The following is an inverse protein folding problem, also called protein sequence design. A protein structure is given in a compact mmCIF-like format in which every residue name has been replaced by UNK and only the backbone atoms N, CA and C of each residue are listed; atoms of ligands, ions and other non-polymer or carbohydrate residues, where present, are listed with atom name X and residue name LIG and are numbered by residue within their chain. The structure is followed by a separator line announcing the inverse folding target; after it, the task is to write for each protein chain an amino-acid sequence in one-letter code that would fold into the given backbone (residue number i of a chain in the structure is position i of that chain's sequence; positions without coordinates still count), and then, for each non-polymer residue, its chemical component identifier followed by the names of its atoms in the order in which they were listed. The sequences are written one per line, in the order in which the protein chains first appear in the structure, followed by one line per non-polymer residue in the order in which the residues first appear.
data_IF_081490920698
#
_entry.id   IF_081490920698
#
_cell.length_a   1.000
_cell.length_b   1.000
_cell.length_c   1.000
_cell.angle_alpha   90.00
_cell.angle_beta   90.00
_cell.angle_gamma   90.00
#
_symmetry.space_group_name_H-M   'P 1'
#
loop_
_entity.id
_entity.type
_entity.pdbx_description
1 polymer ?
#
# COMPACT_ATOMS: atom_id res chain seq x y z
N UNK A 1 16.13 2.45 65.29
CA UNK A 1 16.11 1.60 63.92
C UNK A 1 16.53 2.18 62.74
N UNK A 2 17.56 2.28 62.16
CA UNK A 2 18.37 2.76 61.13
C UNK A 2 17.90 1.83 59.84
N UNK A 3 17.63 2.40 58.94
CA UNK A 3 17.06 1.04 57.99
C UNK A 3 17.96 1.59 56.91
N UNK A 4 18.94 0.17 55.82
CA UNK A 4 19.90 0.61 55.25
C UNK A 4 19.59 0.49 53.50
N UNK A 5 19.90 0.98 52.72
CA UNK A 5 19.29 1.48 51.35
C UNK A 5 20.38 0.58 50.72
N UNK A 6 19.13 -0.07 49.83
CA UNK A 6 19.58 -1.37 49.46
C UNK A 6 20.11 -0.66 47.79
N UNK A 7 21.53 -1.20 47.65
CA UNK A 7 22.60 -1.09 46.18
C UNK A 7 21.62 -1.52 45.30
N UNK A 8 21.51 -0.88 44.43
CA UNK A 8 20.59 -1.43 42.79
C UNK A 8 22.06 -1.56 42.23
N UNK A 9 22.47 -2.76 41.63
CA UNK A 9 23.38 -2.99 41.00
C UNK A 9 23.13 -2.69 39.14
N UNK A 10 24.10 -1.20 38.80
CA UNK A 10 24.05 -0.97 37.86
C UNK A 10 24.71 -1.59 36.88
N UNK A 11 24.06 -2.33 36.25
CA UNK A 11 24.30 -3.29 34.96
C UNK A 11 24.00 -2.83 33.73
N UNK A 12 24.84 -1.79 32.84
CA UNK A 12 24.85 -1.62 31.61
C UNK A 12 23.68 -1.24 30.92
N UNK A 13 23.27 -0.25 30.59
CA UNK A 13 22.41 0.74 29.90
C UNK A 13 23.88 0.60 28.60
N UNK A 14 23.31 -0.18 27.87
CA UNK A 14 23.98 -0.15 26.49
C UNK A 14 23.45 1.41 26.15
N UNK A 15 23.94 2.33 26.02
CA UNK A 15 23.42 3.62 25.49
C UNK A 15 22.88 3.85 23.79
N UNK A 16 22.25 3.62 23.39
CA UNK A 16 21.16 2.87 22.31
C UNK A 16 21.27 4.56 21.58
N UNK A 17 22.26 4.89 20.24
CA UNK A 17 22.09 5.56 19.75
C UNK A 17 20.78 6.93 19.15
N UNK A 18 20.85 7.54 20.02
CA UNK A 18 19.31 8.59 19.74
C UNK A 18 19.87 9.75 18.69
N UNK A 19 19.90 9.30 17.62
CA UNK A 19 19.85 10.23 16.32
C UNK A 19 18.85 11.49 16.08
N UNK A 20 19.61 12.51 16.61
CA UNK A 20 19.08 13.67 16.18
C UNK A 20 18.88 14.56 15.50
N UNK A 21 18.25 14.60 14.20
CA UNK A 21 18.34 15.33 13.08
C UNK A 21 17.18 16.79 13.54
N UNK A 22 17.70 17.92 13.36
CA UNK A 22 17.51 19.11 13.26
C UNK A 22 16.46 20.09 12.14
N UNK A 23 15.41 19.56 11.44
CA UNK A 23 14.65 20.26 10.69
C UNK A 23 13.32 19.54 10.38
N UNK A 24 12.52 20.38 10.50
CA UNK A 24 11.13 20.41 10.11
C UNK A 24 9.83 19.14 9.87
N UNK A 25 9.63 18.57 10.81
CA UNK A 25 8.58 17.96 11.38
C UNK A 25 8.54 16.65 12.14
N UNK A 26 8.69 16.55 13.32
CA UNK A 26 9.59 15.87 14.35
C UNK A 26 9.14 14.36 14.58
N UNK A 27 10.06 13.77 13.82
CA UNK A 27 9.71 12.20 13.74
C UNK A 27 10.63 11.44 14.55
N UNK A 28 10.57 11.35 16.08
CA UNK A 28 11.65 10.34 17.09
C UNK A 28 11.47 8.88 16.53
N UNK A 29 12.61 8.33 16.11
CA UNK A 29 12.61 7.28 16.16
C UNK A 29 13.41 6.32 17.38
N UNK A 30 11.92 5.43 18.02
CA UNK A 30 12.94 4.83 19.14
C UNK A 30 12.57 3.34 19.03
N UNK A 31 13.58 2.52 19.33
CA UNK A 31 14.17 0.89 19.29
C UNK A 31 13.76 0.65 20.28
N UNK A 32 12.55 -0.03 20.59
CA UNK A 32 12.02 -0.29 22.34
C UNK A 32 12.43 -2.53 22.28
N UNK A 33 13.03 -2.71 23.34
CA UNK A 33 13.29 -4.52 23.00
C UNK A 33 11.65 -5.11 24.31
N UNK A 34 11.55 -4.46 24.80
CA UNK A 34 10.24 -4.58 25.59
C UNK A 34 8.83 -3.73 25.91
N UNK A 35 8.11 -3.96 26.62
CA UNK A 35 6.59 -3.40 27.04
C UNK A 35 7.62 -2.33 28.21
N UNK A 36 8.11 -2.16 28.50
CA UNK A 36 8.83 -1.27 29.79
C UNK A 36 9.40 -0.17 29.09
N UNK A 37 10.13 -0.57 27.80
CA UNK A 37 11.11 0.12 27.02
C UNK A 37 9.78 0.86 26.12
N UNK A 38 8.65 0.61 25.56
CA UNK A 38 7.71 1.29 25.18
C UNK A 38 6.91 2.20 25.74
N UNK A 39 7.17 2.28 27.41
CA UNK A 39 6.27 3.06 28.30
C UNK A 39 6.88 4.07 28.32
N UNK A 40 8.25 3.92 28.64
CA UNK A 40 8.89 5.15 28.77
C UNK A 40 9.67 5.71 27.74
N UNK A 41 9.57 5.08 26.85
CA UNK A 41 9.84 6.29 25.13
C UNK A 41 8.66 6.88 25.12
N UNK A 42 6.97 6.30 25.28
CA UNK A 42 6.05 7.13 25.23
C UNK A 42 5.98 8.04 26.15
N UNK A 43 6.53 7.67 27.38
CA UNK A 43 6.41 9.16 28.66
C UNK A 43 7.28 10.18 27.76
N UNK A 44 8.62 9.99 27.74
CA UNK A 44 9.10 10.71 27.18
C UNK A 44 9.14 11.41 25.86
N UNK A 45 8.40 10.68 24.68
CA UNK A 45 7.82 11.23 23.92
C UNK A 45 6.62 12.63 24.18
N UNK A 46 6.10 11.90 24.91
CA UNK A 46 4.85 12.59 25.32
C UNK A 46 5.11 13.93 26.27
N UNK A 47 6.53 14.06 26.78
CA UNK A 47 7.09 15.25 27.91
C UNK A 47 7.63 16.09 26.54
N UNK A 48 7.99 15.84 25.40
CA UNK A 48 8.83 16.61 24.41
C UNK A 48 7.85 17.24 23.64
N UNK A 49 6.25 16.96 23.72
CA UNK A 49 5.45 17.53 22.92
C UNK A 49 5.63 17.32 21.25
N UNK A 50 6.24 15.81 21.16
CA UNK A 50 6.54 15.08 19.70
C UNK A 50 5.09 14.03 19.35
N UNK A 51 4.05 14.93 18.32
CA UNK A 51 3.35 14.55 17.87
C UNK A 51 2.99 13.13 17.22
N UNK A 52 4.45 12.32 16.55
CA UNK A 52 4.48 11.48 15.76
C UNK A 52 5.98 10.73 16.10
N UNK A 53 5.77 9.60 16.52
CA UNK A 53 6.85 8.78 17.07
C UNK A 53 6.88 7.62 16.16
N UNK A 54 7.77 6.81 15.83
CA UNK A 54 7.64 5.33 15.07
C UNK A 54 8.28 4.23 16.23
N UNK A 55 7.82 3.56 16.39
CA UNK A 55 8.33 2.55 17.18
C UNK A 55 8.73 1.39 16.28
N UNK A 56 10.27 1.13 16.89
CA UNK A 56 10.73 -0.33 16.15
C UNK A 56 10.89 -1.32 17.14
N UNK A 57 9.89 -1.83 17.20
CA UNK A 57 9.94 -3.20 18.41
C UNK A 57 11.11 -4.32 17.40
N UNK A 58 12.04 -4.15 18.11
CA UNK A 58 13.29 -5.26 17.74
C UNK A 58 13.26 -6.43 18.38
N UNK A 59 12.13 -7.23 17.84
CA UNK A 59 12.38 -8.30 18.51
C UNK A 59 12.72 -9.08 17.92
N UNK A 60 14.14 -9.07 18.24
CA UNK A 60 14.84 -10.52 17.52
C UNK A 60 14.45 -12.01 17.91
N UNK A 61 14.31 -12.41 16.80
CA UNK A 61 13.14 -13.64 17.03
C UNK A 61 13.98 -14.82 17.61
N UNK A 62 13.86 -14.47 18.95
CA UNK A 62 14.10 -15.83 19.77
C UNK A 62 13.65 -17.15 19.27
N UNK A 63 15.10 -17.39 18.71
CA UNK A 63 14.39 -19.40 17.85
C UNK A 63 13.74 -20.26 18.56
N UNK A 64 12.36 -20.48 18.65
CA UNK A 64 11.83 -21.70 19.58
C UNK A 64 12.55 -23.10 19.24
N UNK A 65 12.51 -23.27 20.47
CA UNK A 65 13.18 -25.19 20.85
C UNK A 65 12.76 -25.69 19.49
N UNK A 66 13.77 -26.13 18.76
CA UNK A 66 13.42 -27.45 17.78
C UNK A 66 12.45 -28.63 18.22
N UNK A 67 11.00 -27.71 18.00
CA UNK A 67 9.94 -29.11 18.14
C UNK A 67 10.07 -29.78 16.72
N UNK A 68 9.96 -31.20 17.07
CA UNK A 68 9.43 -32.26 15.93
C UNK A 68 8.66 -32.24 14.71
N UNK A 69 7.54 -30.88 15.80
CA UNK A 69 6.33 -30.56 14.38
C UNK A 69 6.44 -29.17 14.24
N UNK A 70 6.16 -28.61 13.15
CA UNK A 70 5.85 -26.99 12.60
C UNK A 70 4.52 -27.19 12.20
N UNK A 71 3.68 -25.77 13.40
CA UNK A 71 2.83 -25.48 12.67
C UNK A 71 2.38 -24.68 11.53
N UNK A 72 1.18 -24.43 11.59
CA UNK A 72 0.74 -24.25 10.12
C UNK A 72 1.16 -22.16 9.70
N UNK A 73 1.62 -21.67 11.00
CA UNK A 73 2.02 -20.50 11.49
C UNK A 73 3.58 -20.48 10.55
N UNK A 74 4.46 -21.46 10.99
CA UNK A 74 5.59 -21.13 11.06
C UNK A 74 6.16 -22.47 9.43
N UNK A 75 4.98 -22.62 9.11
CA UNK A 75 5.52 -23.04 7.69
C UNK A 75 5.05 -21.58 6.59
N UNK A 76 4.22 -20.66 6.98
CA UNK A 76 3.65 -19.46 6.80
C UNK A 76 5.06 -18.65 6.80
N UNK A 77 5.85 -18.46 7.87
CA UNK A 77 7.13 -17.41 8.22
C UNK A 77 7.83 -18.14 7.08
N UNK A 78 8.08 -19.23 6.54
CA UNK A 78 9.33 -20.17 5.26
C UNK A 78 8.43 -19.92 4.24
N UNK A 79 7.41 -19.38 4.17
CA UNK A 79 6.99 -18.70 2.73
C UNK A 79 6.14 -19.84 2.21
N UNK A 80 5.40 -20.93 2.56
CA UNK A 80 4.35 -21.87 2.28
C UNK A 80 3.47 -20.79 2.05
N UNK A 81 2.74 -20.87 1.38
CA UNK A 81 1.19 -20.93 0.91
C UNK A 81 -0.10 -21.96 1.23
N UNK A 82 -1.08 -21.60 1.63
CA UNK A 82 -2.29 -22.44 1.97
C UNK A 82 -2.78 -23.07 0.71
N UNK A 83 -2.20 -22.96 -0.51
CA UNK A 83 -2.41 -23.98 -1.58
C UNK A 83 -1.29 -24.99 -1.55
N UNK A 84 0.35 -24.38 -1.16
CA UNK A 84 1.36 -25.43 -1.29
C UNK A 84 0.77 -26.16 -0.21
N UNK A 85 0.63 -26.12 1.18
CA UNK A 85 0.05 -26.73 2.02
C UNK A 85 -0.84 -27.80 1.83
N UNK A 86 -2.17 -27.62 1.01
CA UNK A 86 -2.92 -28.42 0.72
C UNK A 86 -2.58 -29.63 -0.80
N UNK A 87 -1.49 -29.07 -1.13
CA UNK A 87 -1.05 -29.87 -2.90
C UNK A 87 -0.20 -30.75 -2.07
N UNK A 88 0.75 -30.27 -1.33
CA UNK A 88 2.49 -30.72 -1.27
C UNK A 88 2.25 -31.35 0.37
N UNK A 89 1.35 -31.28 1.15
CA UNK A 89 1.21 -31.73 2.80
C UNK A 89 -0.38 -31.90 3.27
N UNK A 90 -1.56 -32.70 2.08
CA UNK A 90 -2.38 -32.88 2.59
C UNK A 90 -3.31 -33.32 3.79
N UNK A 91 -1.68 -34.24 4.48
CA UNK A 91 -2.12 -34.50 5.89
C UNK A 91 -1.68 -34.30 6.59
N UNK A 92 -1.94 -34.24 7.90
CA UNK A 92 -1.43 -33.44 9.16
C UNK A 92 -1.18 -34.82 10.07
N UNK A 93 0.35 -34.54 10.79
CA UNK A 93 0.80 -35.37 11.65
C UNK A 93 0.53 -35.84 12.81
N UNK A 94 0.09 -34.50 13.63
CA UNK A 94 -0.42 -34.44 15.03
C UNK A 94 -1.59 -33.04 14.83
N UNK A 95 -2.13 -32.84 15.83
CA UNK A 95 -3.10 -31.86 16.23
C UNK A 95 -2.94 -31.10 17.70
N UNK A 96 -3.07 -29.74 17.92
CA UNK A 96 -2.72 -29.24 19.32
C UNK A 96 -3.80 -28.40 19.44
N UNK A 97 -4.63 -28.48 20.42
CA UNK A 97 -5.67 -27.52 20.85
C UNK A 97 -4.45 -26.33 20.72
N UNK A 98 -5.60 -25.03 20.53
CA UNK A 98 -4.66 -23.86 20.65
C UNK A 98 -4.84 -23.14 21.62
N UNK A 99 -3.52 -22.69 22.05
CA UNK A 99 -3.24 -21.41 23.16
C UNK A 99 -4.60 -20.34 23.78
N UNK A 100 -4.77 -19.55 22.58
CA UNK A 100 -5.63 -18.78 22.40
C UNK A 100 -7.15 -19.20 22.23
N UNK A 101 -7.49 -19.05 23.50
CA UNK A 101 -8.95 -19.47 23.89
C UNK A 101 -10.05 -18.00 22.97
N UNK A 102 -9.52 -18.79 21.88
CA UNK A 102 -11.10 -17.71 21.22
C UNK A 102 -12.45 -18.62 21.04
N UNK A 103 -13.49 -18.07 21.03
CA UNK A 103 -14.51 -18.56 21.48
C UNK A 103 -14.61 -20.17 20.06
N UNK A 104 -14.27 -21.10 20.31
CA UNK A 104 -14.19 -22.54 19.59
C UNK A 104 -12.97 -23.46 19.88
N UNK A 105 -12.78 -24.20 20.18
CA UNK A 105 -11.87 -25.31 20.46
C UNK A 105 -10.93 -25.75 19.11
N UNK A 106 -10.35 -24.04 18.77
CA UNK A 106 -9.51 -24.34 17.22
C UNK A 106 -8.43 -25.38 17.38
N UNK A 107 -8.36 -26.52 16.21
CA UNK A 107 -7.39 -27.13 16.61
C UNK A 107 -6.44 -26.76 15.55
N UNK A 108 -4.91 -26.56 15.99
CA UNK A 108 -3.36 -26.30 15.21
C UNK A 108 -3.37 -27.49 14.43
N UNK A 109 -2.95 -27.47 13.02
CA UNK A 109 -2.42 -28.63 12.34
C UNK A 109 -0.97 -28.59 12.77
N UNK A 110 -0.26 -29.79 13.06
CA UNK A 110 1.37 -30.04 13.24
C UNK A 110 1.39 -30.76 11.62
N UNK A 111 2.67 -30.25 11.40
CA UNK A 111 3.35 -31.11 10.27
C UNK A 111 4.89 -31.51 10.70
N UNK A 112 4.80 -32.86 10.32
CA UNK A 112 6.31 -33.35 11.07
C UNK A 112 7.68 -32.97 9.91
N UNK A 113 8.57 -32.25 10.70
CA UNK A 113 9.70 -30.96 10.21
C UNK A 113 10.60 -31.52 9.56
N UNK A 114 10.70 -33.13 9.43
CA UNK A 114 11.45 -33.94 8.44
C UNK A 114 10.77 -33.87 6.78
N UNK A 115 9.47 -34.22 7.22
CA UNK A 115 8.91 -34.17 6.00
C UNK A 115 8.37 -33.12 5.23
N UNK A 116 8.31 -31.92 5.59
CA UNK A 116 8.35 -30.64 5.40
C UNK A 116 9.79 -30.05 4.74
N UNK A 117 10.74 -30.36 5.54
CA UNK A 117 12.25 -30.35 4.89
C UNK A 117 12.60 -31.25 3.60
N UNK A 118 12.29 -32.21 3.44
CA UNK A 118 11.86 -33.30 2.53
C UNK A 118 11.38 -32.91 1.11
N UNK A 119 10.03 -31.94 1.53
CA UNK A 119 9.73 -32.09 0.26
C UNK A 119 10.04 -30.75 -0.14
N UNK A 120 10.50 -29.39 0.97
CA UNK A 120 11.08 -27.87 0.48
C UNK A 120 12.63 -28.16 -0.36
N UNK A 121 13.09 -29.30 -0.20
CA UNK A 121 14.14 -30.04 -1.04
C UNK A 121 13.46 -30.34 -2.77
N UNK A 122 12.35 -30.73 -2.80
CA UNK A 122 11.92 -31.17 -3.93
C UNK A 122 11.33 -29.98 -4.99
N UNK A 123 11.26 -30.43 -6.48
CA UNK A 123 11.31 -29.51 -7.45
C UNK A 123 9.62 -29.08 -7.61
N UNK A 124 9.01 -30.24 -7.13
CA UNK A 124 7.96 -29.29 -7.10
C UNK A 124 6.92 -28.29 -5.57
N UNK A 125 8.43 -28.06 -5.08
CA UNK A 125 8.02 -27.31 -3.73
C UNK A 125 8.05 -25.94 -4.74
N UNK A 126 9.73 -25.78 -5.56
CA UNK A 126 10.55 -24.45 -6.00
C UNK A 126 9.05 -23.65 -7.40
N UNK A 127 8.53 -25.05 -7.78
CA UNK A 127 7.54 -24.78 -9.29
C UNK A 127 6.49 -24.27 -8.34
N UNK A 128 5.73 -24.94 -7.21
CA UNK A 128 4.42 -24.04 -6.76
C UNK A 128 4.53 -22.99 -6.07
N UNK A 129 6.21 -23.00 -5.24
CA UNK A 129 6.51 -21.34 -5.22
C UNK A 129 6.58 -20.13 -6.09
N UNK A 130 7.34 -20.64 -7.05
CA UNK A 130 6.91 -19.98 -8.39
C UNK A 130 5.89 -19.34 -8.96
N UNK A 131 5.09 -20.68 -8.88
CA UNK A 131 3.83 -20.55 -9.09
C UNK A 131 2.45 -19.00 -8.06
N UNK A 132 2.47 -19.37 -6.72
CA UNK A 132 2.45 -18.45 -5.75
C UNK A 132 2.62 -16.86 -5.80
N UNK A 133 4.25 -16.98 -6.53
CA UNK A 133 4.54 -15.43 -6.32
C UNK A 133 4.14 -15.00 -7.54
N UNK A 134 4.17 -15.57 -8.75
CA UNK A 134 3.65 -14.96 -9.65
C UNK A 134 2.00 -14.53 -9.79
N UNK A 135 1.48 -15.33 -9.00
CA UNK A 135 -0.34 -15.74 -8.31
C UNK A 135 -0.62 -14.41 -7.52
N UNK A 136 0.55 -13.91 -6.45
CA UNK A 136 0.88 -12.54 -5.80
C UNK A 136 0.88 -11.40 -6.35
N UNK A 137 1.76 -11.41 -7.81
CA UNK A 137 2.46 -10.43 -8.18
C UNK A 137 0.96 -10.21 -9.10
N UNK A 138 0.14 -10.93 -10.06
CA UNK A 138 -1.29 -10.55 -10.52
C UNK A 138 -1.96 -10.02 -9.67
N UNK A 139 -2.27 -10.58 -8.74
CA UNK A 139 -3.26 -10.18 -7.73
C UNK A 139 -2.90 -8.91 -7.27
N UNK A 140 -2.07 -8.13 -6.90
CA UNK A 140 -1.02 -7.17 -6.16
C UNK A 140 -1.52 -5.83 -7.74
N UNK A 141 -1.30 -6.10 -9.13
CA UNK A 141 -1.47 -5.71 -10.05
C UNK A 141 -3.12 -5.32 -10.41
N UNK A 142 -3.72 -6.33 -10.08
CA UNK A 142 -4.95 -6.58 -10.29
C UNK A 142 -5.83 -5.46 -9.15
N UNK A 143 -5.15 -5.68 -7.91
CA UNK A 143 -6.48 -4.52 -6.64
C UNK A 143 -5.89 -3.27 -6.97
N UNK A 144 -4.70 -2.48 -7.60
CA UNK A 144 -4.06 -1.34 -7.73
C UNK A 144 -4.81 -0.92 -9.25
N UNK A 145 -5.48 -1.83 -10.08
CA UNK A 145 -5.85 -1.06 -11.24
C UNK A 145 -7.55 -1.39 -10.82
N UNK A 146 -7.77 -1.83 -10.19
CA UNK A 146 -9.37 -1.98 -9.54
C UNK A 146 -9.37 -0.32 -8.81
N UNK A 147 -8.49 -0.16 -7.73
CA UNK A 147 -8.55 0.80 -7.24
C UNK A 147 -9.01 2.25 -8.04
N UNK A 148 -7.20 2.27 -8.65
CA UNK A 148 -7.59 3.01 -9.85
C UNK A 148 -8.68 3.30 -10.11
N UNK A 149 -9.23 2.15 -11.37
CA UNK A 149 -10.48 2.10 -11.94
C UNK A 149 -11.63 2.71 -11.14
N UNK A 150 -11.87 1.99 -9.54
CA UNK A 150 -12.94 3.21 -9.04
C UNK A 150 -12.84 4.60 -9.05
N UNK A 151 -11.98 4.81 -8.64
CA UNK A 151 -11.47 6.70 -8.49
C UNK A 151 -11.78 6.98 -9.49
N UNK A 152 -11.49 6.36 -10.96
CA UNK A 152 -11.83 7.29 -12.32
C UNK A 152 -13.47 7.23 -11.93
N UNK A 153 -14.06 5.96 -11.80
CA UNK A 153 -15.46 6.11 -12.07
C UNK A 153 -15.97 7.33 -10.79
N UNK A 154 -15.44 7.56 -10.07
CA UNK A 154 -15.97 8.49 -9.18
C UNK A 154 -15.80 10.13 -9.16
N UNK A 155 -14.24 10.36 -9.72
CA UNK A 155 -14.42 11.42 -10.39
C UNK A 155 -15.41 11.86 -12.03
N UNK A 156 -15.37 11.18 -12.49
CA UNK A 156 -16.55 11.36 -13.81
C UNK A 156 -17.86 11.44 -13.10
N UNK A 157 -18.35 10.67 -12.24
CA UNK A 157 -19.23 10.83 -11.53
C UNK A 157 -19.82 12.13 -10.87
N UNK A 158 -18.46 13.07 -9.82
CA UNK A 158 -19.04 14.20 -9.10
C UNK A 158 -18.23 15.38 -10.30
N UNK A 159 -18.25 14.85 -11.80
CA UNK A 159 -17.54 15.83 -12.55
C UNK A 159 -19.95 16.10 -12.80
N UNK A 160 -19.82 17.64 -12.33
CA UNK A 160 -20.94 18.68 -12.83
C UNK A 160 -20.30 19.84 -13.69
N UNK A 161 -20.83 20.05 -14.82
CA UNK A 161 -19.93 21.02 -15.14
C UNK A 161 -20.76 22.03 -14.64
N UNK A 162 -20.60 23.74 -14.68
CA UNK A 162 -21.66 24.66 -14.15
C UNK A 162 -21.50 25.52 -15.35
N UNK A 163 -22.27 25.53 -16.37
CA UNK A 163 -22.57 26.51 -17.53
C UNK A 163 -22.84 28.11 -16.91
N UNK A 164 -22.01 28.73 -16.86
CA UNK A 164 -22.03 30.00 -16.65
C UNK A 164 -21.26 30.90 -18.11
N UNK A 165 -22.48 30.63 -19.35
CA UNK A 165 -21.79 31.31 -20.25
C UNK A 165 -22.84 32.53 -20.56
N UNK A 166 -21.89 33.55 -20.95
CA UNK A 166 -22.94 34.46 -22.08
C UNK A 166 -23.13 34.31 -22.91
N UNK A 167 -24.93 34.61 -23.47
CA UNK A 167 -25.51 34.33 -25.03
C UNK A 167 -24.43 34.43 -26.11
N UNK A 168 -23.65 35.00 -26.06
CA UNK A 168 -22.31 35.42 -26.93
C UNK A 168 -21.44 33.78 -27.52
N UNK A 169 -21.47 33.50 -26.60
CA UNK A 169 -20.86 32.07 -26.51
C UNK A 169 -21.25 30.60 -26.94
N UNK A 170 -22.76 30.99 -27.33
CA UNK A 170 -23.46 30.05 -28.09
C UNK A 170 -22.51 29.51 -29.68
N UNK A 171 -22.16 30.52 -29.85
CA UNK A 171 -21.40 30.41 -31.35
C UNK A 171 -20.19 29.25 -31.80
N UNK A 172 -19.83 29.31 -30.19
CA UNK A 172 -18.39 28.43 -30.31
C UNK A 172 -19.07 27.18 -30.69
N UNK A 173 -17.88 26.30 -31.31
CA UNK A 173 -18.14 24.80 -31.03
C UNK A 173 -18.32 23.89 -29.76
N UNK A 174 -19.22 22.78 -29.89
CA UNK A 174 -19.32 22.15 -28.65
C UNK A 174 -17.91 22.08 -27.48
N UNK A 175 -17.07 21.56 -28.50
CA UNK A 175 -15.78 21.12 -27.93
C UNK A 175 -14.93 22.52 -27.59
N UNK A 176 -14.88 23.34 -27.75
CA UNK A 176 -14.11 24.67 -27.74
C UNK A 176 -15.11 25.15 -25.88
N UNK A 177 -16.21 24.80 -26.14
CA UNK A 177 -16.79 24.62 -24.50
C UNK A 177 -16.85 23.46 -23.87
N UNK A 178 -16.55 22.70 -24.14
CA UNK A 178 -15.67 21.23 -23.18
C UNK A 178 -14.05 21.49 -22.76
N UNK A 179 -13.85 22.05 -23.47
CA UNK A 179 -12.18 22.23 -23.29
C UNK A 179 -12.24 22.97 -21.58
N UNK A 180 -12.87 24.14 -21.52
CA UNK A 180 -12.95 25.42 -20.31
C UNK A 180 -13.24 24.91 -19.10
N UNK A 181 -14.44 23.98 -19.42
CA UNK A 181 -14.85 23.03 -18.00
C UNK A 181 -13.81 22.37 -17.72
N UNK A 182 -13.82 21.33 -18.90
CA UNK A 182 -12.49 19.90 -18.53
C UNK A 182 -11.65 20.85 -17.67
N UNK A 183 -10.52 21.98 -18.16
CA UNK A 183 -8.99 22.15 -18.11
C UNK A 183 -9.37 22.55 -16.37
N UNK A 184 -10.78 23.48 -16.21
CA UNK A 184 -11.15 23.89 -14.56
C UNK A 184 -11.39 22.77 -13.80
N UNK A 185 -11.59 21.73 -14.04
CA UNK A 185 -11.71 20.41 -13.62
C UNK A 185 -10.13 19.83 -13.47
N UNK A 186 -9.56 20.05 -13.99
CA UNK A 186 -8.12 19.18 -13.98
C UNK A 186 -7.38 20.29 -13.00
N UNK A 187 -7.60 21.09 -12.92
CA UNK A 187 -6.65 22.19 -12.26
C UNK A 187 -6.98 22.22 -10.48
N UNK A 188 -8.23 21.81 -10.72
CA UNK A 188 -8.68 21.48 -9.09
C UNK A 188 -8.04 19.83 -8.70
N UNK A 189 -7.88 18.77 -9.83
CA UNK A 189 -7.62 17.73 -9.49
C UNK A 189 -6.03 17.40 -9.55
N UNK A 190 -5.18 18.17 -10.41
CA UNK A 190 -3.89 17.99 -11.12
C UNK A 190 -3.19 17.17 -9.74
N UNK A 191 -3.59 17.90 -8.39
CA UNK A 191 -2.91 16.96 -7.30
C UNK A 191 -3.12 15.36 -6.91
N UNK A 192 -4.03 15.48 -7.42
CA UNK A 192 -4.73 14.04 -7.48
C UNK A 192 -4.14 12.94 -8.56
N UNK A 193 -3.96 13.56 -9.92
CA UNK A 193 -3.43 13.43 -11.10
C UNK A 193 -2.07 12.81 -10.96
N UNK A 194 -1.33 13.74 -10.41
CA UNK A 194 0.35 13.49 -10.33
C UNK A 194 0.74 11.99 -10.05
N UNK A 195 -0.19 12.07 -9.16
CA UNK A 195 0.14 9.93 -8.58
C UNK A 195 -0.31 9.06 -9.89
N UNK A 196 -1.04 9.47 -10.76
CA UNK A 196 -1.64 8.70 -11.79
C UNK A 196 -0.79 8.67 -13.09
N UNK A 197 -0.47 7.76 -13.10
CA UNK A 197 0.04 7.52 -14.84
C UNK A 197 -0.09 7.94 -16.24
N UNK A 198 0.45 8.38 -17.01
CA UNK A 198 -0.07 9.40 -18.53
C UNK A 198 -1.13 8.75 -19.08
N UNK A 199 -1.17 7.44 -19.09
CA UNK A 199 -2.27 6.86 -19.88
C UNK A 199 -3.90 6.83 -18.71
N UNK A 200 -3.47 6.79 -17.46
CA UNK A 200 -4.75 6.51 -16.76
C UNK A 200 -5.27 8.21 -16.83
N UNK A 201 -4.35 9.05 -16.86
CA UNK A 201 -4.92 10.48 -17.58
C UNK A 201 -5.83 10.91 -18.28
N UNK A 202 -4.73 10.05 -19.26
CA UNK A 202 -5.81 10.15 -20.96
C UNK A 202 -6.69 9.54 -21.01
N UNK A 203 -7.37 8.77 -19.95
CA UNK A 203 -8.44 7.77 -20.06
C UNK A 203 -9.66 8.64 -19.52
N UNK A 204 -9.16 9.15 -18.67
CA UNK A 204 -10.38 10.63 -17.85
C UNK A 204 -10.92 11.51 -18.32
N UNK A 205 -9.80 12.07 -18.90
CA UNK A 205 -9.80 12.90 -19.89
C UNK A 205 -10.75 13.07 -21.58
N UNK A 206 -10.73 11.58 -21.89
CA UNK A 206 -11.67 11.07 -22.89
C UNK A 206 -12.71 10.60 -22.01
N UNK A 207 -13.19 9.99 -20.87
CA UNK A 207 -14.43 10.55 -20.40
C UNK A 207 -14.96 11.09 -20.05
N UNK A 208 -13.73 12.41 -19.30
CA UNK A 208 -14.97 13.67 -19.23
C UNK A 208 -15.14 14.17 -20.45
N UNK A 209 -14.60 14.44 -21.58
CA UNK A 209 -15.20 15.05 -22.81
C UNK A 209 -16.68 13.99 -23.14
N UNK A 210 -16.37 13.22 -23.09
CA UNK A 210 -17.46 12.36 -23.52
C UNK A 210 -18.71 12.78 -22.81
N UNK A 211 -18.74 12.82 -21.02
CA UNK A 211 -19.30 13.21 -20.50
C UNK A 211 -19.78 14.95 -20.85
N UNK A 212 -19.20 15.66 -20.89
CA UNK A 212 -19.71 16.38 -20.91
C UNK A 212 -20.41 17.10 -22.22
N UNK A 213 -19.95 15.96 -23.67
CA UNK A 213 -20.70 16.34 -24.85
C UNK A 213 -22.13 15.80 -24.89
N UNK A 214 -22.17 14.54 -24.27
CA UNK A 214 -23.34 14.21 -23.80
C UNK A 214 -24.44 14.98 -22.80
N UNK A 215 -23.97 15.62 -21.48
CA UNK A 215 -24.57 16.70 -21.22
C UNK A 215 -24.74 18.10 -22.23
N UNK A 216 -24.25 18.64 -23.18
CA UNK A 216 -23.79 19.64 -23.50
C UNK A 216 -25.14 19.29 -24.96
N UNK A 217 -25.18 18.26 -25.70
CA UNK A 217 -25.96 17.67 -26.55
C UNK A 217 -27.48 17.60 -25.85
N UNK A 218 -27.55 16.99 -24.41
CA UNK A 218 -28.43 16.94 -23.89
C UNK A 218 -29.79 18.54 -23.50
N UNK A 219 -28.80 19.77 -23.17
CA UNK A 219 -28.94 20.93 -23.15
C UNK A 219 -29.32 21.64 -24.24
N UNK A 220 -28.67 21.73 -25.04
CA UNK A 220 -28.62 22.40 -26.30
C UNK A 220 -29.39 21.25 -27.55
N UNK A 221 -30.39 20.91 -27.73
CA UNK A 221 -30.43 20.15 -28.64
C UNK A 221 -30.70 20.97 -29.87
N UNK A 222 -30.16 20.29 -31.40
CA UNK A 222 -30.20 20.98 -32.59
C UNK A 222 -28.84 21.37 -32.49
N UNK A 223 -27.81 21.87 -31.67
CA UNK A 223 -26.67 22.31 -32.17
C UNK A 223 -25.46 20.81 -32.90
N UNK A 224 -25.08 21.08 -33.94
CA UNK A 224 -24.14 20.02 -34.60
C UNK A 224 -23.01 19.93 -33.87
N UNK A 225 -22.57 18.70 -33.08
CA UNK A 225 -21.43 18.34 -32.89
C UNK A 225 -20.21 18.65 -33.79
N UNK A 226 -19.43 19.60 -32.96
CA UNK A 226 -17.75 19.92 -33.78
C UNK A 226 -16.98 18.97 -34.24
N UNK A 227 -15.99 19.56 -34.97
CA UNK A 227 -15.01 18.11 -35.75
C UNK A 227 -14.36 17.33 -34.26
N UNK A 228 -14.29 16.11 -34.53
CA UNK A 228 -13.62 14.89 -33.55
C UNK A 228 -12.47 15.30 -32.92
N UNK A 229 -12.68 15.25 -31.57
CA UNK A 229 -11.42 15.50 -30.64
C UNK A 229 -9.59 15.81 -31.18
N UNK A 230 -9.03 16.43 -29.99
CA UNK A 230 -8.27 17.29 -30.59
C UNK A 230 -6.74 16.00 -30.52
N UNK A 231 -5.96 16.62 -30.99
CA UNK A 231 -4.33 15.94 -30.68
C UNK A 231 -4.35 15.40 -29.11
N UNK A 232 -4.00 13.79 -29.12
CA UNK A 232 -3.47 13.37 -27.88
C UNK A 232 -2.85 13.98 -27.30
N UNK A 233 -2.93 14.47 -26.06
CA UNK A 233 -1.97 14.57 -24.99
C UNK A 233 -0.83 14.51 -25.36
N UNK A 234 0.15 15.88 -25.49
CA UNK A 234 1.71 15.43 -26.01
C UNK A 234 2.47 14.70 -24.99
N UNK A 235 2.83 13.58 -25.08
CA UNK A 235 3.44 12.56 -24.19
C UNK A 235 4.49 13.72 -24.04
N UNK A 236 4.77 13.73 -22.88
CA UNK A 236 5.82 14.62 -21.88
C UNK A 236 7.37 13.86 -22.55
N UNK A 237 8.11 14.75 -23.03
CA UNK A 237 9.36 14.16 -23.80
C UNK A 237 9.90 13.77 -22.39
N UNK A 238 10.39 12.47 -22.20
CA UNK A 238 10.89 11.96 -20.67
C UNK A 238 12.69 12.53 -21.57
N UNK A 239 13.00 13.29 -20.53
CA UNK A 239 13.76 13.83 -20.18
C UNK A 239 15.37 12.82 -19.76
N UNK A 240 16.02 12.73 -21.01
CA UNK A 240 17.04 11.58 -21.53
C UNK A 240 17.69 11.62 -19.91
N UNK A 241 18.56 11.11 -18.97
CA UNK A 241 19.24 11.17 -17.72
C UNK A 241 20.43 11.93 -18.80
N UNK A 242 21.04 12.65 -18.25
CA UNK A 242 22.02 13.47 -18.42
C UNK A 242 23.25 12.15 -18.55
N UNK A 243 23.98 11.84 -19.90
CA UNK A 243 25.07 11.11 -20.26
C UNK A 243 26.08 11.52 -18.91
N UNK A 244 26.58 10.51 -18.16
CA UNK A 244 27.69 10.62 -17.28
C UNK A 244 28.75 11.46 -18.24
N UNK A 245 29.99 12.11 -17.93
CA UNK A 245 30.46 13.06 -18.13
C UNK A 245 31.96 11.82 -18.36
N UNK A 246 32.15 12.09 -19.62
CA UNK A 246 33.60 10.68 -19.81
C UNK A 246 34.36 11.50 -19.40
N UNK A 247 35.26 10.66 -18.72
CA UNK A 247 36.28 11.06 -17.99
C UNK A 247 37.47 11.24 -19.58
#
# INVERSE_FOLDING_TARGET
MTFEPWSATSNKLEQAPAYYSPTQGELLLVVARDAAAIFVAYLIARSMGVQRFLMVVDRTPVAPPPTKYLTTHALKERGWTATMIAALLPHHDAARTAYVQLPGKALVKLYLRTRVEEVELSEEFLIEQERATKARARRGTAARTAQHQALLKQCVQRFRPSYVWPERWCQRSDWQLSLVDVQAFYDRWALKFTEMGYSARQRVLDALHEKNRRLFSKRFPGVTPGPQRPAKLKKPATKSPPLPYGL
#
